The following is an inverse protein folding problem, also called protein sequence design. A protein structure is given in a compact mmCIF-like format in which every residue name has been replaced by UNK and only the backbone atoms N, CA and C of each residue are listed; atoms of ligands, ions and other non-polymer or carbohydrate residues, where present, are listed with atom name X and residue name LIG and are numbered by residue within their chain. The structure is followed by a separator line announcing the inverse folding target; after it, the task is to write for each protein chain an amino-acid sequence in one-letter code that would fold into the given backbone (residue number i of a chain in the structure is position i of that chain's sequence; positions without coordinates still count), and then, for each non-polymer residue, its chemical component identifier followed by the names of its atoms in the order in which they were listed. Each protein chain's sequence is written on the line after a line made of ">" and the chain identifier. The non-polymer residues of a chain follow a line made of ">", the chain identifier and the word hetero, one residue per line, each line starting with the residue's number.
data_IF_718838157936
#
_entry.id   IF_718838157936
#
_cell.length_a   1.000
_cell.length_b   1.000
_cell.length_c   1.000
_cell.angle_alpha   90.00
_cell.angle_beta   90.00
_cell.angle_gamma   90.00
#
_symmetry.space_group_name_H-M   'P 1'
#
loop_
_entity.id
_entity.type
_entity.pdbx_description
1 polymer ?
#
# COMPACT_ATOMS: atom_id res chain seq x y z
N UNK A 1 25.56 -4.16 -41.76
CA UNK A 1 25.42 -4.09 -39.69
C UNK A 1 24.44 -4.15 -39.06
N UNK A 2 24.22 -5.38 -37.88
CA UNK A 2 23.00 -5.38 -37.22
C UNK A 2 23.31 -3.60 -36.34
N UNK A 3 22.12 -3.20 -35.82
CA UNK A 3 22.08 -2.20 -34.87
C UNK A 3 21.25 -2.52 -33.51
N UNK A 4 21.26 -1.42 -32.67
CA UNK A 4 20.49 -1.85 -31.67
C UNK A 4 18.77 -1.16 -31.28
N UNK A 5 18.22 -1.61 -30.55
CA UNK A 5 17.09 -0.59 -30.10
C UNK A 5 17.75 0.31 -29.22
N UNK A 6 16.92 1.45 -28.58
CA UNK A 6 17.19 2.72 -28.06
C UNK A 6 17.16 2.13 -26.29
N UNK A 7 16.11 1.57 -26.24
CA UNK A 7 16.24 1.39 -24.54
C UNK A 7 16.53 0.17 -24.07
N UNK A 8 16.35 -0.69 -24.82
CA UNK A 8 16.57 -1.82 -24.54
C UNK A 8 17.94 -3.24 -24.71
N UNK A 9 18.46 -2.37 -25.71
CA UNK A 9 19.89 -2.97 -26.82
C UNK A 9 19.29 -4.04 -27.52
N UNK A 10 18.64 -4.76 -27.72
CA UNK A 10 18.01 -5.59 -28.64
C UNK A 10 18.26 -5.19 -30.32
N UNK A 11 18.67 -7.04 -30.26
CA UNK A 11 19.71 -6.78 -31.81
C UNK A 11 18.33 -6.58 -32.95
N UNK A 12 18.75 -5.68 -33.69
CA UNK A 12 17.91 -5.32 -35.19
C UNK A 12 18.31 -6.19 -36.00
N UNK A 13 18.07 -6.87 -37.06
CA UNK A 13 18.46 -7.46 -38.35
C UNK A 13 18.55 -6.47 -38.93
N UNK A 14 19.97 -6.39 -40.06
CA UNK A 14 20.24 -5.51 -41.18
C UNK A 14 19.07 -5.09 -41.96
N UNK A 15 19.36 -3.79 -43.19
CA UNK A 15 18.61 -3.96 -43.75
C UNK A 15 19.41 -5.01 -45.09
N UNK A 16 18.02 -5.61 -45.87
CA UNK A 16 18.58 -6.57 -46.93
C UNK A 16 19.28 -7.74 -46.67
N UNK A 17 19.36 -8.25 -44.92
CA UNK A 17 20.09 -9.34 -44.84
C UNK A 17 18.84 -10.17 -44.17
N UNK A 18 19.04 -11.84 -44.30
CA UNK A 18 18.28 -12.60 -43.85
C UNK A 18 18.11 -12.60 -42.42
N UNK A 19 16.77 -12.47 -41.70
CA UNK A 19 17.00 -12.29 -39.93
C UNK A 19 17.43 -14.02 -39.73
N UNK A 20 18.37 -13.85 -38.87
CA UNK A 20 18.77 -14.96 -37.77
C UNK A 20 17.81 -15.52 -36.74
N UNK A 21 17.12 -16.51 -36.53
CA UNK A 21 16.34 -16.88 -35.83
C UNK A 21 17.30 -17.11 -34.31
N UNK A 22 18.53 -16.95 -34.37
CA UNK A 22 18.71 -17.36 -32.73
C UNK A 22 19.02 -16.20 -32.05
N UNK A 23 19.11 -14.75 -33.05
CA UNK A 23 19.14 -13.41 -32.70
C UNK A 23 17.54 -13.07 -32.34
N UNK A 24 16.63 -13.92 -33.17
CA UNK A 24 15.21 -13.21 -32.31
C UNK A 24 15.07 -13.66 -31.32
N UNK A 25 15.27 -15.09 -30.93
CA UNK A 25 15.36 -16.23 -29.73
C UNK A 25 15.87 -15.22 -28.35
N UNK A 26 17.36 -14.82 -28.62
CA UNK A 26 17.78 -13.72 -27.64
C UNK A 26 17.41 -12.56 -27.31
N UNK A 27 17.12 -11.87 -28.04
CA UNK A 27 16.21 -10.65 -27.88
C UNK A 27 14.71 -11.11 -27.01
N UNK A 28 13.96 -12.28 -27.34
CA UNK A 28 12.70 -12.45 -26.89
C UNK A 28 12.80 -13.27 -25.39
N UNK A 29 14.25 -13.76 -25.28
CA UNK A 29 14.54 -14.21 -23.56
C UNK A 29 14.76 -12.86 -22.90
N UNK A 30 15.66 -12.18 -23.52
CA UNK A 30 15.76 -10.61 -23.29
C UNK A 30 15.00 -9.94 -22.59
N UNK A 31 13.95 -9.71 -23.33
CA UNK A 31 12.16 -9.22 -23.35
C UNK A 31 11.90 -9.61 -22.18
N UNK A 32 11.37 -10.99 -22.16
CA UNK A 32 10.93 -11.92 -21.25
C UNK A 32 10.97 -11.66 -19.54
N UNK A 33 12.77 -11.79 -19.92
CA UNK A 33 13.55 -11.70 -18.55
C UNK A 33 13.40 -9.89 -17.85
N UNK A 34 13.24 -9.21 -19.04
CA UNK A 34 13.01 -7.63 -18.59
C UNK A 34 11.68 -7.65 -17.85
N UNK A 35 10.73 -8.34 -18.77
CA UNK A 35 9.16 -8.09 -18.59
C UNK A 35 8.81 -8.85 -17.15
N UNK A 36 9.47 -9.80 -16.59
CA UNK A 36 9.27 -10.56 -15.60
C UNK A 36 10.12 -9.53 -14.06
N UNK A 37 11.12 -9.32 -14.78
CA UNK A 37 12.05 -8.44 -13.35
C UNK A 37 10.80 -6.91 -13.23
N UNK A 38 10.18 -6.43 -14.34
CA UNK A 38 9.60 -5.03 -13.83
C UNK A 38 8.26 -5.85 -13.12
N UNK A 39 7.94 -7.19 -13.37
CA UNK A 39 6.92 -7.49 -12.89
C UNK A 39 7.34 -7.93 -11.43
N UNK A 40 8.42 -8.82 -10.85
CA UNK A 40 9.08 -8.56 -9.81
C UNK A 40 8.73 -7.77 -9.39
N UNK A 41 9.63 -6.18 -9.89
CA UNK A 41 9.65 -4.84 -9.23
C UNK A 41 8.45 -4.02 -8.32
N UNK A 42 7.28 -4.17 -9.81
CA UNK A 42 5.97 -3.78 -9.39
C UNK A 42 5.63 -4.79 -8.68
N UNK A 43 5.36 -6.03 -8.04
CA UNK A 43 5.11 -7.26 -7.03
C UNK A 43 5.91 -6.23 -5.78
N UNK A 44 7.00 -6.12 -6.15
CA UNK A 44 7.98 -6.06 -4.96
C UNK A 44 8.05 -4.58 -4.23
N UNK A 45 7.50 -3.57 -4.87
CA UNK A 45 7.62 -2.51 -4.36
C UNK A 45 5.75 -1.68 -4.54
N UNK A 46 4.75 -2.64 -4.71
CA UNK A 46 3.47 -1.95 -4.38
C UNK A 46 3.37 -2.16 -3.10
N UNK A 47 3.94 -1.47 -1.76
CA UNK A 47 3.35 -0.98 -0.98
C UNK A 47 3.17 0.06 -1.07
N UNK A 48 2.08 0.32 -1.98
CA UNK A 48 1.37 1.36 -2.40
C UNK A 48 0.52 2.41 -1.27
N UNK A 49 1.45 3.36 -0.58
CA UNK A 49 0.46 4.04 0.81
C UNK A 49 -0.96 4.47 0.26
N UNK A 50 -1.79 3.54 1.14
CA UNK A 50 -3.30 3.62 0.76
C UNK A 50 -3.61 5.32 2.15
N UNK A 51 -4.38 6.21 1.50
CA UNK A 51 -4.25 7.43 2.50
C UNK A 51 -6.24 7.44 2.11
N UNK A 52 -6.62 7.52 3.08
CA UNK A 52 -7.85 7.70 3.79
C UNK A 52 -8.41 9.10 4.62
N UNK A 53 -9.09 9.81 4.11
CA UNK A 53 -9.10 11.44 4.73
C UNK A 53 -10.43 11.35 5.51
N UNK A 54 -10.95 12.35 6.31
CA UNK A 54 -12.12 12.87 6.88
C UNK A 54 -13.15 11.30 7.07
N UNK A 55 -12.63 10.46 8.08
CA UNK A 55 -13.00 9.35 8.25
C UNK A 55 -13.97 9.24 9.53
N UNK A 56 -15.38 8.99 9.41
CA UNK A 56 -15.83 9.22 11.25
C UNK A 56 -15.59 7.81 11.24
N UNK A 57 -15.65 8.40 13.10
CA UNK A 57 -15.31 7.00 14.13
C UNK A 57 -16.76 7.43 15.13
N UNK A 58 -17.21 6.67 15.31
CA UNK A 58 -18.29 6.65 15.72
C UNK A 58 -19.83 5.64 16.24
N UNK A 59 -19.17 4.48 15.57
CA UNK A 59 -19.64 3.15 16.44
C UNK A 59 -18.59 2.44 17.07
N UNK A 60 -18.28 2.71 18.48
CA UNK A 60 -17.59 2.37 19.60
C UNK A 60 -18.32 0.96 20.37
N UNK A 61 -17.53 0.28 20.74
CA UNK A 61 -17.59 -1.36 21.20
C UNK A 61 -17.06 -1.25 22.64
N UNK A 62 -16.96 -1.89 23.55
CA UNK A 62 -16.48 -2.13 24.91
C UNK A 62 -14.97 -3.33 24.20
N UNK A 63 -14.14 -2.65 24.72
CA UNK A 63 -12.71 -3.78 24.07
C UNK A 63 -11.72 -3.43 25.50
N UNK A 64 -11.24 -4.55 25.91
CA UNK A 64 -10.35 -4.31 27.04
C UNK A 64 -8.61 -4.92 26.66
N UNK A 65 -8.04 -4.76 25.33
CA UNK A 65 -6.76 -4.85 24.71
C UNK A 65 -5.99 -3.70 25.82
N UNK A 66 -6.41 -2.73 25.93
CA UNK A 66 -5.85 -1.50 26.33
C UNK A 66 -6.79 -0.58 27.71
N UNK A 67 -6.45 -0.79 28.79
CA UNK A 67 -7.22 -0.76 30.03
C UNK A 67 -7.73 0.63 30.16
N UNK A 68 -6.60 1.44 29.63
CA UNK A 68 -7.10 3.01 29.80
C UNK A 68 -7.58 3.81 28.58
N UNK A 69 -8.06 2.47 27.74
CA UNK A 69 -8.54 3.57 26.43
C UNK A 69 -9.55 1.91 26.28
N UNK A 70 -11.15 2.30 26.98
CA UNK A 70 -11.94 0.55 27.16
C UNK A 70 -12.85 0.74 25.90
N UNK A 71 -12.57 1.40 24.86
CA UNK A 71 -13.56 1.78 23.64
C UNK A 71 -12.97 1.74 22.56
N UNK A 72 -13.22 0.74 21.58
CA UNK A 72 -12.88 0.23 20.33
C UNK A 72 -13.23 0.71 19.30
N UNK A 73 -13.30 1.64 18.38
CA UNK A 73 -13.88 2.16 16.90
C UNK A 73 -13.05 1.34 15.73
N UNK A 74 -13.70 0.64 14.97
CA UNK A 74 -13.53 0.17 13.58
C UNK A 74 -13.82 0.91 12.21
N UNK A 75 -12.88 1.54 11.95
CA UNK A 75 -12.94 2.23 10.57
C UNK A 75 -12.50 1.40 9.09
N UNK A 76 -14.11 1.79 8.78
CA UNK A 76 -13.68 0.77 6.90
C UNK A 76 -12.70 1.64 6.20
N UNK A 77 -11.57 0.98 5.89
CA UNK A 77 -10.82 1.09 4.83
C UNK A 77 -10.26 0.27 3.81
N UNK A 78 -11.14 0.81 2.52
CA UNK A 78 -11.05 -0.56 1.93
C UNK A 78 -10.10 -0.91 1.22
N UNK A 79 -9.37 -1.97 0.76
CA UNK A 79 -7.89 -2.48 0.54
C UNK A 79 -6.84 -2.98 1.55
N UNK A 80 -7.27 -2.48 3.37
CA UNK A 80 -6.45 -2.99 3.96
C UNK A 80 -6.78 -4.54 4.36
N UNK A 81 -5.87 -4.83 4.91
CA UNK A 81 -5.16 -6.23 5.36
C UNK A 81 -4.67 -6.23 6.55
N UNK A 82 -4.73 -6.93 7.88
CA UNK A 82 -4.73 -6.95 8.95
C UNK A 82 -3.01 -7.18 9.21
N UNK A 83 -2.20 -7.51 8.08
CA UNK A 83 -0.45 -7.78 7.82
C UNK A 83 -0.03 -6.08 7.86
N UNK A 84 -0.49 -5.21 7.16
CA UNK A 84 -0.10 -3.96 7.03
C UNK A 84 -0.01 -3.34 8.17
N UNK A 85 0.37 -1.75 8.23
CA UNK A 85 0.69 -0.95 9.19
C UNK A 85 0.07 0.36 9.23
N UNK A 86 -0.41 0.84 10.11
CA UNK A 86 -1.50 2.05 9.81
C UNK A 86 -0.95 2.93 11.01
N UNK A 87 -0.82 4.39 10.76
CA UNK A 87 -0.72 5.22 11.20
C UNK A 87 -2.15 6.61 11.29
N UNK A 88 -2.30 7.09 12.68
CA UNK A 88 -4.01 7.82 12.57
C UNK A 88 -3.03 9.03 13.32
N UNK A 89 -3.66 10.18 12.35
CA UNK A 89 -3.90 11.39 12.67
C UNK A 89 -4.98 11.98 13.02
N UNK A 90 -5.29 12.68 14.12
CA UNK A 90 -6.44 12.84 14.81
C UNK A 90 -6.00 14.72 14.48
N UNK A 91 -7.41 15.42 14.34
CA UNK A 91 -7.69 16.59 14.89
C UNK A 91 -7.55 17.42 16.62
N UNK A 92 -6.87 18.69 16.35
CA UNK A 92 -5.65 19.09 17.04
C UNK A 92 -6.47 18.83 18.23
N UNK A 93 -7.70 18.85 18.89
CA UNK A 93 -8.60 19.04 19.88
C UNK A 93 -8.64 17.63 20.58
N UNK A 94 -8.92 16.54 19.47
CA UNK A 94 -9.06 15.51 19.91
C UNK A 94 -7.69 14.41 20.38
N UNK A 95 -6.66 15.25 19.75
CA UNK A 95 -5.14 14.78 20.03
C UNK A 95 -4.87 15.17 20.99
N UNK A 96 -4.87 16.05 21.34
CA UNK A 96 -4.77 16.94 22.80
C UNK A 96 -5.63 16.77 24.02
N UNK A 97 -6.51 15.87 24.18
CA UNK A 97 -7.64 15.67 25.23
C UNK A 97 -7.17 14.42 25.95
N UNK A 98 -5.87 13.54 25.28
CA UNK A 98 -5.92 12.27 25.85
C UNK A 98 -6.69 11.69 25.93
N UNK A 99 -7.84 11.61 25.52
CA UNK A 99 -9.12 10.67 25.74
C UNK A 99 -8.91 9.49 23.84
N UNK A 100 -7.72 9.90 23.25
CA UNK A 100 -7.69 9.03 22.03
C UNK A 100 -5.80 8.21 22.20
N UNK A 101 -6.07 6.78 22.03
CA UNK A 101 -4.82 5.74 22.24
C UNK A 101 -3.65 6.36 21.03
N UNK A 102 -2.64 6.81 20.95
CA UNK A 102 -2.03 6.77 20.48
C UNK A 102 -1.27 5.77 19.22
N UNK A 103 -1.88 4.63 19.42
CA UNK A 103 -1.87 3.63 18.39
C UNK A 103 -3.25 3.24 17.98
N UNK A 104 -2.80 2.59 16.65
CA UNK A 104 -3.90 2.29 16.04
C UNK A 104 -3.68 0.92 15.29
N UNK A 105 -4.60 -0.39 15.43
CA UNK A 105 -4.61 -1.76 14.46
C UNK A 105 -5.25 -2.25 13.30
N UNK A 106 -4.64 -2.36 12.54
CA UNK A 106 -5.27 -2.51 11.10
C UNK A 106 -5.29 -3.86 10.90
N UNK A 107 -7.12 -4.07 10.00
CA UNK A 107 -7.63 -5.66 10.49
C UNK A 107 -7.81 -5.65 9.03
N UNK A 108 -8.78 -7.10 8.60
CA UNK A 108 -9.28 -6.98 7.16
C UNK A 108 -10.26 -6.19 7.21
N UNK A 109 -10.00 -5.47 6.10
CA UNK A 109 -10.99 -3.66 5.35
C UNK A 109 -10.68 -3.04 6.16
N UNK A 110 -10.05 -2.81 7.17
CA UNK A 110 -10.26 -1.39 7.98
C UNK A 110 -8.85 -1.03 9.12
N UNK A 111 -8.76 -0.52 10.15
CA UNK A 111 -8.23 0.35 11.18
C UNK A 111 -8.84 0.29 12.47
N UNK A 112 -8.58 -0.05 13.66
CA UNK A 112 -8.91 -0.40 14.65
C UNK A 112 -8.59 1.19 15.35
N UNK A 113 -9.14 1.99 16.08
CA UNK A 113 -8.51 3.10 17.11
C UNK A 113 -9.41 2.93 18.54
N UNK A 114 -8.58 3.33 19.42
CA UNK A 114 -9.14 3.21 20.71
C UNK A 114 -9.31 4.47 21.54
N UNK A 115 -10.12 4.32 22.18
CA UNK A 115 -10.40 5.43 23.40
C UNK A 115 -10.72 5.20 24.25
N UNK A 116 -10.87 6.47 25.61
CA UNK A 116 -11.12 6.33 26.83
C UNK A 116 -12.84 6.92 27.11
N UNK A 117 -13.66 7.23 26.29
CA UNK A 117 -14.62 7.83 25.94
C UNK A 117 -15.40 7.40 24.64
N UNK A 118 -16.75 6.65 24.79
CA UNK A 118 -17.35 6.61 23.24
C UNK A 118 -18.00 8.36 22.97
N UNK A 119 -16.99 8.60 21.81
CA UNK A 119 -17.41 9.77 21.44
C UNK A 119 -17.45 9.68 19.61
N UNK A 120 -18.71 10.62 19.10
CA UNK A 120 -18.31 10.39 17.42
C UNK A 120 -16.79 11.79 17.49
N UNK A 121 -15.90 11.34 16.63
CA UNK A 121 -15.17 11.93 16.16
C UNK A 121 -15.00 12.23 14.14
N UNK A 122 -13.84 12.96 13.68
CA UNK A 122 -13.75 12.77 12.71
C UNK A 122 -12.25 12.80 12.45
N UNK A 123 -11.96 11.48 11.57
CA UNK A 123 -10.81 11.48 11.31
C UNK A 123 -10.01 11.76 10.46
N UNK A 124 -8.88 12.97 10.47
CA UNK A 124 -8.68 13.90 9.68
C UNK A 124 -7.94 12.83 8.25
N UNK A 125 -6.74 11.76 8.86
CA UNK A 125 -5.91 11.25 7.85
C UNK A 125 -5.62 10.04 8.81
N UNK A 126 -5.74 8.45 8.04
CA UNK A 126 -5.32 7.67 8.02
C UNK A 126 -4.43 7.12 7.18
N UNK A 127 -2.96 6.76 7.47
CA UNK A 127 -2.36 6.32 6.50
C UNK A 127 -1.66 4.91 6.42
N UNK A 128 -1.83 4.31 5.34
CA UNK A 128 -1.13 2.86 5.56
C UNK A 128 -0.60 2.42 4.79
N UNK A 129 0.86 1.93 5.26
CA UNK A 129 1.81 0.80 4.72
C UNK A 129 1.26 -1.12 4.46
N UNK A 130 1.28 -0.97 3.46
CA UNK A 130 1.08 -2.31 2.98
C UNK A 130 1.97 -3.80 3.68
N UNK A 131 1.87 -4.50 4.60
CA UNK A 131 2.83 -5.67 4.82
C UNK A 131 3.17 -6.30 3.60
#
# INVERSE_FOLDING_TARGET
>A
MSTSTTNYNLTKPASGEAADISVINTNMDTIDTTMKSISDTASGKGNAELIFTSKTASSWSSDNTYPDYPYRCAIACTGVTANDVAQVTFAIDDAVSGDLAPVCQTYSGGVYIYSGSNKSITVPMILVHKG
#
